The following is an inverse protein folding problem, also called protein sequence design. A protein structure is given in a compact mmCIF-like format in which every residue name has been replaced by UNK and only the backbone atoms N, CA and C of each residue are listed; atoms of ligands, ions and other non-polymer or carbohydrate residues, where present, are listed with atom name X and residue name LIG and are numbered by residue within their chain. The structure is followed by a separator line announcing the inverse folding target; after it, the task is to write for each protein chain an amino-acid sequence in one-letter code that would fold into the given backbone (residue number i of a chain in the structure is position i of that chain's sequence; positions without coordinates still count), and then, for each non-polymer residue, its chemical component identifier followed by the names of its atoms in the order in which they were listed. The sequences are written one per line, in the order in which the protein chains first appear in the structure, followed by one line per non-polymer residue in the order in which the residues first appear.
data_IF_270737399239
#
_entry.id   IF_270737399239
#
_cell.length_a   1.000
_cell.length_b   1.000
_cell.length_c   1.000
_cell.angle_alpha   90.00
_cell.angle_beta   90.00
_cell.angle_gamma   90.00
#
_symmetry.space_group_name_H-M   'P 1'
#
loop_
_entity.id
_entity.type
_entity.pdbx_description
1 polymer ?
#
# COMPACT_ATOMS: atom_id res chain seq x y z
N UNK A 1 1.37 -27.27 5.99
CA UNK A 1 -0.05 -26.62 5.00
C UNK A 1 0.49 -25.31 4.69
N UNK A 2 0.77 -25.07 3.26
CA UNK A 2 1.07 -23.56 3.03
C UNK A 2 -0.18 -23.29 1.82
N UNK A 3 -1.45 -23.44 2.79
CA UNK A 3 -2.33 -23.10 1.34
C UNK A 3 -3.51 -21.94 1.86
N UNK A 4 -3.47 -21.00 1.87
CA UNK A 4 -3.93 -19.49 2.12
C UNK A 4 -3.76 -18.10 1.47
N UNK A 5 -2.43 -17.37 1.40
CA UNK A 5 -1.82 -16.75 0.45
C UNK A 5 -1.84 -16.45 -1.13
N UNK A 6 -1.94 -17.92 -1.45
CA UNK A 6 -1.96 -17.86 -2.85
C UNK A 6 -3.67 -17.18 -3.16
N UNK A 7 -4.65 -17.99 -3.04
CA UNK A 7 -5.83 -17.46 -3.16
C UNK A 7 -6.49 -16.21 -2.67
N UNK A 8 -5.86 -15.82 -1.99
CA UNK A 8 -6.29 -14.51 -1.47
C UNK A 8 -5.36 -13.26 -2.15
N UNK A 9 -4.19 -14.23 -2.28
CA UNK A 9 -3.74 -12.56 -3.53
C UNK A 9 -3.53 -12.73 -5.05
N UNK A 10 -4.81 -13.77 -5.74
CA UNK A 10 -5.17 -13.67 -6.53
C UNK A 10 -6.78 -13.06 -6.37
N UNK A 11 -6.92 -13.04 -6.18
CA UNK A 11 -8.36 -12.66 -5.52
C UNK A 11 -7.85 -11.05 -5.53
N UNK A 12 -7.47 -10.55 -4.64
CA UNK A 12 -7.17 -9.20 -4.38
C UNK A 12 -6.67 -8.57 -5.84
N UNK A 13 -5.87 -8.99 -6.73
CA UNK A 13 -5.16 -9.01 -7.77
C UNK A 13 -6.52 -9.22 -8.46
N UNK A 14 -6.96 -9.81 -8.85
CA UNK A 14 -8.28 -9.56 -9.67
C UNK A 14 -8.91 -8.39 -9.35
N UNK A 15 -9.45 -8.13 -8.31
CA UNK A 15 -10.37 -7.35 -7.79
C UNK A 15 -9.31 -5.97 -8.20
N UNK A 16 -8.23 -5.52 -8.12
CA UNK A 16 -7.79 -4.56 -8.61
C UNK A 16 -7.49 -4.46 -9.95
N UNK A 17 -7.20 -5.53 -10.76
CA UNK A 17 -7.12 -5.45 -12.06
C UNK A 17 -8.39 -5.15 -13.01
N UNK A 18 -9.99 -5.84 -12.02
CA UNK A 18 -11.22 -5.27 -12.21
C UNK A 18 -11.59 -4.13 -12.09
N UNK A 19 -10.76 -3.40 -11.87
CA UNK A 19 -11.30 -1.77 -11.20
C UNK A 19 -12.36 -1.61 -10.18
N UNK A 20 -12.51 -3.03 -9.09
CA UNK A 20 -13.39 -3.22 -8.10
C UNK A 20 -12.76 -2.69 -7.09
N UNK A 21 -11.96 -2.95 -6.54
CA UNK A 21 -10.69 -2.91 -5.86
C UNK A 21 -9.32 -1.51 -6.08
N UNK A 22 -9.65 0.04 -5.60
CA UNK A 22 -8.99 1.44 -5.51
C UNK A 22 -8.01 1.40 -5.09
N UNK A 23 -6.60 1.47 -5.26
CA UNK A 23 -5.43 2.11 -4.48
C UNK A 23 -5.08 3.46 -4.03
N UNK A 24 -6.19 4.28 -3.01
CA UNK A 24 -5.84 5.35 -2.41
C UNK A 24 -4.57 5.42 -2.13
N UNK A 25 -3.59 6.59 -3.16
CA UNK A 25 -2.42 7.27 -2.65
C UNK A 25 -2.51 8.08 -1.63
N UNK A 26 -1.40 7.91 -0.27
CA UNK A 26 -1.48 8.89 0.47
C UNK A 26 -0.47 9.78 0.37
N UNK A 27 0.49 9.30 -0.38
CA UNK A 27 2.14 10.15 -0.59
C UNK A 27 3.10 9.06 -1.35
N UNK A 28 3.65 9.50 -2.12
CA UNK A 28 5.22 8.82 -2.16
C UNK A 28 6.28 9.55 -1.93
N UNK A 29 7.60 8.89 -1.21
CA UNK A 29 8.74 9.56 -0.48
C UNK A 29 9.73 9.03 -1.15
N UNK A 30 10.77 9.40 -1.69
CA UNK A 30 12.18 9.07 -1.55
C UNK A 30 12.66 8.27 -0.70
N UNK A 31 13.10 7.22 -0.64
CA UNK A 31 13.59 5.86 0.24
C UNK A 31 14.68 6.95 1.39
N UNK A 32 15.47 7.84 1.08
CA UNK A 32 15.90 8.77 2.22
C UNK A 32 15.40 9.36 3.22
N UNK A 33 14.00 9.73 2.74
CA UNK A 33 12.61 10.77 3.31
C UNK A 33 12.04 9.37 3.77
N UNK A 34 12.30 7.89 4.04
CA UNK A 34 11.66 7.05 5.34
C UNK A 34 11.13 7.62 6.48
N UNK A 35 11.73 8.63 7.03
CA UNK A 35 11.79 8.86 8.16
C UNK A 35 10.46 9.49 8.75
N UNK A 36 10.42 10.47 7.26
CA UNK A 36 9.36 11.64 6.90
C UNK A 36 7.74 10.84 6.83
N UNK A 37 7.88 9.57 5.59
CA UNK A 37 6.80 8.86 5.48
C UNK A 37 6.30 8.16 6.84
N UNK A 38 7.29 7.87 7.77
CA UNK A 38 6.59 6.99 9.10
C UNK A 38 6.22 8.51 9.85
N UNK A 39 6.98 9.62 10.12
CA UNK A 39 6.19 10.71 10.76
C UNK A 39 4.47 11.33 10.41
N UNK A 40 4.62 10.93 8.97
CA UNK A 40 2.62 11.41 8.21
C UNK A 40 1.87 10.27 9.09
N UNK A 41 2.48 9.08 8.83
CA UNK A 41 1.30 8.15 9.61
C UNK A 41 1.68 8.37 11.15
N UNK A 42 2.40 8.03 11.75
CA UNK A 42 2.20 8.37 13.30
C UNK A 42 1.66 9.79 14.02
N UNK A 43 1.46 11.02 13.20
CA UNK A 43 0.58 11.78 13.19
C UNK A 43 -0.68 11.67 12.43
N UNK A 44 -1.50 10.88 11.74
CA UNK A 44 -2.12 10.45 11.27
C UNK A 44 -2.83 11.42 10.55
N UNK A 45 -1.76 12.16 9.24
CA UNK A 45 -1.61 13.23 8.82
C UNK A 45 -1.98 12.53 7.24
N UNK A 46 -1.90 11.15 6.95
CA UNK A 46 -2.13 10.58 5.76
C UNK A 46 -3.20 10.22 5.42
N UNK A 47 -3.74 9.43 4.85
CA UNK A 47 -4.79 8.71 4.47
C UNK A 47 -4.30 7.48 2.88
N UNK A 48 -4.90 6.57 2.81
CA UNK A 48 -4.24 5.55 2.14
C UNK A 48 -2.99 4.58 2.14
N UNK A 49 -2.62 4.57 1.03
CA UNK A 49 -1.04 3.86 1.00
C UNK A 49 0.00 4.90 1.19
N UNK A 50 1.27 4.99 2.01
CA UNK A 50 2.63 5.25 1.56
C UNK A 50 3.20 4.44 0.73
N UNK A 51 4.16 4.76 -0.51
CA UNK A 51 5.36 4.30 -1.12
C UNK A 51 6.68 4.85 -0.92
N UNK A 52 7.40 3.69 -0.72
CA UNK A 52 8.66 4.34 -0.65
C UNK A 52 9.22 4.27 -2.41
N UNK A 53 9.77 5.26 -2.67
CA UNK A 53 10.60 5.06 -4.10
C UNK A 53 12.20 5.67 -3.85
N UNK A 54 12.82 4.31 -5.17
CA UNK A 54 14.72 4.81 -4.85
C UNK A 54 14.88 5.48 -5.77
#
# INVERSE_FOLDING_TARGET
MAIGVCRGLRQLFDLAAGGLLGVTSGGRFPLDQAGAAHRLIKERRSTGKIVLVA
#
